data_IF_737906015665
#
_entry.id   IF_737906015665
#
_cell.length_a   1.000
_cell.length_b   1.000
_cell.length_c   1.000
_cell.angle_alpha   90.00
_cell.angle_beta   90.00
_cell.angle_gamma   90.00
#
_symmetry.space_group_name_H-M   'P 1'
#
loop_
_entity.id
_entity.type
_entity.pdbx_description
1 polymer ?
#
# COMPACT_ATOMS: atom_id res chain seq x y z
N UNK A 1 -16.21 17.31 -1.20
CA UNK A 1 -16.22 17.74 -0.16
C UNK A 1 -16.70 16.98 0.79
N UNK A 2 -17.74 17.53 0.87
CA UNK A 2 -19.31 17.36 1.82
C UNK A 2 -19.48 15.76 1.77
N UNK A 3 -19.40 15.23 1.46
CA UNK A 3 -19.81 13.44 1.19
C UNK A 3 -18.58 12.64 2.17
N UNK A 4 -17.32 12.55 1.72
CA UNK A 4 -16.22 12.34 2.95
C UNK A 4 -16.40 13.15 3.98
N UNK A 5 -16.85 14.10 4.28
CA UNK A 5 -16.98 14.78 5.90
C UNK A 5 -18.50 14.41 6.38
N UNK A 6 -19.13 13.78 5.81
CA UNK A 6 -20.35 13.56 6.63
C UNK A 6 -20.07 12.00 6.66
N UNK A 7 -19.34 11.11 6.05
CA UNK A 7 -18.71 9.91 5.61
C UNK A 7 -17.92 9.38 7.43
N UNK A 8 -16.89 10.36 7.50
CA UNK A 8 -16.01 10.29 8.61
C UNK A 8 -16.49 11.22 9.60
N UNK A 9 -18.11 11.48 9.67
CA UNK A 9 -18.39 12.15 10.98
C UNK A 9 -17.49 13.34 11.11
N UNK A 10 -17.63 14.37 10.28
CA UNK A 10 -16.26 15.74 11.06
C UNK A 10 -17.33 16.86 9.81
N UNK A 11 -16.61 17.76 10.25
CA UNK A 11 -17.01 18.96 9.25
C UNK A 11 -16.23 18.89 8.43
N UNK A 12 -16.59 19.84 7.16
CA UNK A 12 -15.59 20.10 5.82
C UNK A 12 -14.58 20.52 6.44
N UNK A 13 -14.85 22.12 7.60
CA UNK A 13 -13.81 22.82 7.31
C UNK A 13 -12.23 21.91 7.84
N UNK A 14 -12.23 20.42 8.48
CA UNK A 14 -11.68 19.70 8.92
C UNK A 14 -10.88 19.25 7.96
N UNK A 15 -11.56 18.92 6.86
CA UNK A 15 -11.10 18.14 5.66
C UNK A 15 -10.10 19.21 4.68
N UNK A 16 -10.92 20.51 4.39
CA UNK A 16 -9.98 21.42 4.10
C UNK A 16 -8.97 21.92 5.02
N UNK A 17 -8.54 21.87 6.43
CA UNK A 17 -7.35 21.86 7.13
C UNK A 17 -6.52 21.27 6.85
N UNK A 18 -6.86 19.79 7.19
CA UNK A 18 -5.93 18.36 6.38
C UNK A 18 -5.69 18.62 4.94
N UNK A 19 -6.48 18.88 4.52
CA UNK A 19 -5.70 18.93 2.70
C UNK A 19 -4.74 20.20 2.92
N UNK A 20 -4.12 21.32 3.91
CA UNK A 20 -3.46 22.37 3.36
C UNK A 20 -2.48 22.16 4.47
N UNK A 21 -2.24 20.65 4.89
CA UNK A 21 -0.87 20.44 5.85
C UNK A 21 -1.35 20.58 6.80
N UNK A 22 -2.48 20.81 7.66
CA UNK A 22 -3.05 20.99 9.02
C UNK A 22 -2.76 19.84 10.32
N UNK A 23 -2.94 19.60 11.21
CA UNK A 23 -2.87 18.03 11.94
C UNK A 23 -3.77 18.08 12.01
N UNK A 24 -4.15 16.57 11.66
CA UNK A 24 -5.17 14.91 12.32
C UNK A 24 -4.09 14.10 12.55
N UNK A 25 -5.40 13.94 13.81
CA UNK A 25 -5.55 12.86 14.55
C UNK A 25 -5.00 11.22 13.84
N UNK A 26 -4.04 10.42 14.55
CA UNK A 26 -4.02 8.89 13.52
C UNK A 26 -5.48 8.36 13.52
N UNK A 27 -6.29 8.79 14.55
CA UNK A 27 -7.89 8.15 13.78
C UNK A 27 -8.92 8.46 13.02
N UNK A 28 -8.70 9.74 12.72
CA UNK A 28 -9.09 10.11 11.69
C UNK A 28 -8.53 9.87 10.19
N UNK A 29 -6.91 9.61 10.78
CA UNK A 29 -6.52 8.94 9.38
C UNK A 29 -6.78 7.42 9.19
N UNK A 30 -6.34 6.95 9.96
CA UNK A 30 -7.46 5.26 9.81
C UNK A 30 -8.97 5.58 9.29
N UNK A 31 -9.74 6.24 9.83
CA UNK A 31 -10.99 6.55 9.30
C UNK A 31 -11.14 6.42 7.54
N UNK A 32 -10.10 7.55 7.30
CA UNK A 32 -10.04 8.04 5.76
C UNK A 32 -9.66 6.65 5.01
N UNK A 33 -8.73 5.93 5.44
CA UNK A 33 -8.38 4.94 4.86
C UNK A 33 -9.09 3.40 4.98
N UNK A 34 -10.23 3.83 5.83
CA UNK A 34 -10.94 2.15 5.73
C UNK A 34 -12.67 3.23 4.80
N UNK A 35 -12.47 4.14 5.01
CA UNK A 35 -13.59 5.18 3.84
C UNK A 35 -13.65 4.98 2.83
N UNK A 36 -12.41 4.97 2.29
CA UNK A 36 -11.45 5.57 0.82
C UNK A 36 -10.84 4.39 0.19
N UNK A 37 -10.93 3.42 1.50
CA UNK A 37 -10.10 1.57 0.93
C UNK A 37 -8.78 2.31 0.29
N UNK A 38 -8.28 3.23 1.08
CA UNK A 38 -6.84 3.42 0.58
C UNK A 38 -5.63 2.98 1.93
N UNK A 39 -4.67 2.74 1.44
CA UNK A 39 -3.15 2.18 2.36
C UNK A 39 -2.82 3.68 3.18
N UNK A 40 -2.99 3.45 4.64
CA UNK A 40 -2.48 4.62 5.77
C UNK A 40 -1.11 4.75 5.52
N UNK A 41 -0.32 3.98 5.52
CA UNK A 41 1.21 4.23 4.70
C UNK A 41 1.80 5.16 3.74
N UNK A 42 0.45 5.06 2.76
CA UNK A 42 0.69 5.94 1.72
C UNK A 42 0.15 7.35 2.01
N UNK A 43 -0.99 7.74 2.70
CA UNK A 43 -1.97 8.44 2.99
C UNK A 43 -1.10 9.55 4.11
N UNK A 44 -0.35 8.80 5.19
CA UNK A 44 0.67 9.74 5.96
C UNK A 44 1.70 9.81 5.89
N UNK A 45 2.57 8.51 5.15
CA UNK A 45 3.97 8.66 5.08
C UNK A 45 4.10 8.86 3.50
N UNK A 46 3.38 8.76 2.31
CA UNK A 46 3.68 9.02 1.25
C UNK A 46 4.74 7.90 0.77
N UNK A 47 4.50 6.53 1.44
CA UNK A 47 5.34 5.23 1.00
C UNK A 47 4.33 5.01 0.57
N UNK A 48 5.06 3.30 -0.38
CA UNK A 48 4.27 2.40 -1.47
C UNK A 48 3.27 3.33 -2.19
N UNK A 49 2.47 2.42 -2.96
CA UNK A 49 1.30 3.17 -3.53
C UNK A 49 -0.16 2.90 -2.40
N UNK A 50 -1.49 3.47 -3.09
CA UNK A 50 -2.32 4.00 -2.78
C UNK A 50 -3.42 2.58 -2.19
N UNK A 51 -3.40 1.74 -3.04
CA UNK A 51 -4.05 0.45 -2.77
C UNK A 51 -3.07 -0.68 -2.40
N UNK A 52 -1.84 -0.67 -1.73
CA UNK A 52 -1.10 -1.22 -1.00
C UNK A 52 -1.55 -2.12 -0.29
N UNK A 53 -2.99 -1.67 0.92
CA UNK A 53 -3.42 -2.41 1.40
C UNK A 53 -3.97 -3.79 1.03
N UNK A 54 -4.44 -3.70 -0.39
CA UNK A 54 -5.18 -4.25 -0.81
C UNK A 54 -4.21 -5.63 -1.60
N UNK A 55 -3.15 -5.11 -2.08
CA UNK A 55 -2.44 -6.07 -2.45
C UNK A 55 -2.62 -7.32 -1.23
N UNK A 56 -2.66 -8.43 -2.24
CA UNK A 56 -2.53 -9.89 -1.51
C UNK A 56 -1.40 -9.61 -0.66
N UNK A 57 -1.87 -10.05 0.58
CA UNK A 57 -1.09 -10.49 1.53
C UNK A 57 -0.64 -11.50 1.42
N UNK A 58 1.03 -11.15 0.64
CA UNK A 58 1.24 -12.91 0.39
C UNK A 58 1.29 -13.84 1.60
N UNK A 59 1.32 -15.17 0.87
CA UNK A 59 0.72 -16.26 1.79
C UNK A 59 2.41 -16.54 2.60
N UNK A 60 2.77 -17.10 3.40
CA UNK A 60 4.08 -17.41 4.26
C UNK A 60 5.01 -17.40 3.18
N UNK A 61 4.48 -18.87 2.49
CA UNK A 61 5.49 -19.17 1.55
C UNK A 61 6.15 -18.06 0.82
N UNK A 62 5.28 -17.17 -0.10
CA UNK A 62 5.51 -16.02 -1.30
C UNK A 62 6.35 -15.25 -0.38
N UNK A 63 6.01 -14.53 0.82
CA UNK A 63 6.74 -13.94 1.97
C UNK A 63 8.07 -14.33 2.08
N UNK A 64 8.49 -15.56 2.51
CA UNK A 64 9.62 -16.21 2.59
C UNK A 64 10.62 -16.17 1.02
N UNK A 65 9.79 -16.62 -0.01
CA UNK A 65 10.29 -16.42 -1.43
C UNK A 65 10.86 -14.77 -1.49
N UNK A 66 10.04 -13.87 -1.15
CA UNK A 66 10.67 -12.33 -1.56
C UNK A 66 11.56 -12.23 -0.43
N UNK A 67 11.85 -12.89 0.98
CA UNK A 67 12.65 -12.34 1.74
C UNK A 67 14.36 -13.09 1.28
N UNK A 68 14.05 -14.07 0.77
CA UNK A 68 15.61 -15.11 -0.22
C UNK A 68 15.66 -13.96 -1.21
N UNK A 69 14.52 -13.53 -2.12
CA UNK A 69 15.04 -12.87 -3.20
C UNK A 69 15.89 -11.50 -3.09
N UNK A 70 15.26 -11.22 -2.08
CA UNK A 70 15.89 -9.71 -1.82
C UNK A 70 17.21 -9.43 -1.38
N UNK A 71 18.15 -10.84 -0.97
CA UNK A 71 19.41 -11.35 -0.58
C UNK A 71 20.16 -11.84 -1.05
N UNK A 72 19.49 -11.83 -2.55
CA UNK A 72 20.45 -12.74 -3.93
C UNK A 72 21.27 -11.96 -4.51
N UNK A 73 22.70 -12.04 -4.85
CA UNK A 73 23.44 -11.46 -5.78
C UNK A 73 22.68 -11.13 -7.35
N UNK A 74 22.73 -9.95 -7.57
CA UNK A 74 22.41 -9.75 -8.84
C UNK A 74 22.53 -10.37 -9.64
N UNK A 75 23.68 -11.41 -10.16
CA UNK A 75 23.52 -12.35 -11.29
C UNK A 75 22.54 -13.52 -11.37
N UNK A 76 22.48 -14.00 -9.33
CA UNK A 76 21.95 -15.22 -9.34
C UNK A 76 20.47 -14.34 -9.41
N UNK A 77 19.94 -13.57 -9.35
CA UNK A 77 18.35 -13.01 -9.46
C UNK A 77 17.92 -12.88 -11.25
N UNK A 78 19.37 -12.81 -11.73
CA UNK A 78 19.13 -13.09 -13.25
C UNK A 78 19.08 -14.39 -13.71
N UNK A 79 19.60 -15.22 -13.05
CA UNK A 79 19.68 -16.72 -13.38
C UNK A 79 18.01 -17.26 -13.40
N UNK A 80 17.89 -16.74 -11.88
CA UNK A 80 16.31 -17.26 -11.52
C UNK A 80 15.09 -16.70 -12.00
N UNK A 81 15.13 -15.52 -12.51
CA UNK A 81 14.68 -14.74 -13.66
C UNK A 81 13.91 -15.56 -14.85
N UNK A 82 15.55 -15.84 -15.40
CA UNK A 82 15.34 -16.59 -16.42
C UNK A 82 15.01 -18.25 -16.91
N UNK A 83 14.98 -18.36 -15.44
CA UNK A 83 14.85 -20.51 -14.90
C UNK A 83 13.04 -19.63 -15.01
N UNK A 84 12.65 -18.91 -14.56
CA UNK A 84 11.03 -18.54 -13.50
C UNK A 84 10.03 -18.12 -15.35
N UNK A 85 10.89 -17.86 -16.34
CA UNK A 85 10.45 -16.86 -17.43
C UNK A 85 10.04 -18.24 -18.59
N UNK A 86 11.19 -18.94 -18.48
CA UNK A 86 10.82 -20.43 -18.96
C UNK A 86 9.91 -21.81 -18.87
N UNK A 87 9.76 -21.87 -17.19
CA UNK A 87 8.89 -22.76 -16.80
C UNK A 87 6.96 -21.30 -16.94
N UNK A 88 7.18 -20.76 -16.97
CA UNK A 88 5.91 -19.80 -17.31
C UNK A 88 5.63 -20.07 -18.83
N UNK A 89 6.58 -19.83 -19.77
CA UNK A 89 6.27 -19.51 -20.90
C UNK A 89 6.22 -21.37 -21.91
N UNK A 90 6.18 -22.47 -21.01
CA UNK A 90 5.19 -23.19 -21.71
C UNK A 90 3.87 -23.32 -22.63
N UNK A 91 3.91 -23.87 -23.84
CA UNK A 91 3.00 -23.58 -24.42
C UNK A 91 1.59 -24.45 -24.11
#
# INVERSE_FOLDING_TARGET
MMALALDLDVHESAISRWRKGGPMSLENAARISEVLDISLDWLVLGRGEMDAHSAETLAAEEFELVQIVRKLRRSALMHLLALLDDVTQSP
#
